data_IF_826496043161
#
_entry.id   IF_826496043161
#
_cell.length_a   1.000
_cell.length_b   1.000
_cell.length_c   1.000
_cell.angle_alpha   90.00
_cell.angle_beta   90.00
_cell.angle_gamma   90.00
#
_symmetry.space_group_name_H-M   'P 1'
#
loop_
_entity.id
_entity.type
_entity.pdbx_description
1 polymer ?
#
# COMPACT_ATOMS: atom_id res chain seq x y z
N UNK A 1 6.12 25.57 -22.72
CA UNK A 1 6.50 25.31 -21.73
C UNK A 1 8.39 24.57 -22.13
N UNK A 2 9.01 25.11 -21.51
CA UNK A 2 10.43 24.55 -22.02
C UNK A 2 10.83 23.08 -21.61
N UNK A 3 10.58 22.00 -22.06
CA UNK A 3 10.69 20.78 -21.76
C UNK A 3 12.40 20.38 -21.69
N UNK A 4 13.34 20.36 -20.54
CA UNK A 4 14.52 20.63 -20.54
C UNK A 4 14.64 18.87 -20.47
N UNK A 5 13.95 17.67 -20.52
CA UNK A 5 14.77 16.51 -21.11
C UNK A 5 14.93 16.29 -22.45
N UNK A 6 14.24 17.07 -23.68
CA UNK A 6 14.24 17.17 -24.72
C UNK A 6 15.90 17.63 -24.94
N UNK A 7 16.60 18.08 -24.22
CA UNK A 7 17.71 18.41 -24.42
C UNK A 7 19.39 18.07 -23.50
N UNK A 8 18.76 16.79 -23.37
CA UNK A 8 19.83 16.03 -23.01
C UNK A 8 20.32 16.58 -21.46
N UNK A 9 19.65 17.21 -20.68
CA UNK A 9 20.34 17.72 -19.14
C UNK A 9 20.07 16.60 -18.15
N UNK A 10 21.52 16.41 -17.47
CA UNK A 10 21.14 15.53 -16.22
C UNK A 10 19.97 14.78 -15.57
N UNK A 11 20.40 12.99 -15.90
CA UNK A 11 18.56 12.86 -14.80
C UNK A 11 18.62 12.64 -13.54
N UNK A 12 19.88 13.44 -12.72
CA UNK A 12 18.85 14.00 -11.57
C UNK A 12 18.20 15.29 -11.59
N UNK A 13 18.29 15.62 -12.58
CA UNK A 13 17.85 16.93 -12.00
C UNK A 13 16.04 17.56 -12.47
N UNK A 14 15.53 16.51 -13.36
CA UNK A 14 14.27 15.91 -14.21
C UNK A 14 12.91 15.59 -12.58
N UNK A 15 12.13 17.48 -12.85
CA UNK A 15 11.37 16.94 -11.67
C UNK A 15 10.13 15.94 -11.92
N UNK A 16 9.87 15.10 -11.42
CA UNK A 16 8.52 14.08 -11.52
C UNK A 16 7.44 14.80 -11.92
N UNK A 17 6.66 15.90 -12.20
CA UNK A 17 5.84 16.42 -12.93
C UNK A 17 6.29 16.56 -14.31
N UNK A 18 7.51 17.22 -14.55
CA UNK A 18 7.77 16.81 -16.36
C UNK A 18 8.24 15.50 -16.91
N UNK A 19 8.13 14.60 -15.98
CA UNK A 19 8.21 12.86 -16.32
C UNK A 19 6.02 12.43 -16.66
N UNK A 20 5.13 13.36 -16.71
CA UNK A 20 4.08 13.02 -16.54
C UNK A 20 3.85 13.39 -18.16
N UNK A 21 4.81 14.11 -19.31
CA UNK A 21 4.76 14.04 -20.57
C UNK A 21 4.69 12.35 -21.11
N UNK A 22 5.25 11.39 -20.43
CA UNK A 22 5.65 10.30 -20.59
C UNK A 22 4.44 9.27 -20.52
N UNK A 23 3.40 10.01 -19.75
CA UNK A 23 2.43 9.08 -19.45
C UNK A 23 2.00 8.57 -17.91
N UNK A 24 0.82 8.84 -17.73
CA UNK A 24 0.65 8.30 -15.70
C UNK A 24 1.07 7.69 -15.46
N UNK A 25 1.34 6.21 -15.86
CA UNK A 25 2.11 5.17 -15.58
C UNK A 25 3.60 5.57 -14.89
N UNK A 26 3.99 5.63 -15.96
CA UNK A 26 5.71 5.93 -15.64
C UNK A 26 5.87 6.97 -14.26
N UNK A 27 5.24 8.29 -14.35
CA UNK A 27 4.82 9.27 -13.45
C UNK A 27 4.70 8.55 -11.68
N UNK A 28 4.00 7.97 -11.89
CA UNK A 28 3.50 6.94 -10.89
C UNK A 28 4.11 5.87 -10.40
N UNK A 29 4.96 5.01 -11.10
CA UNK A 29 5.83 4.51 -10.82
C UNK A 29 7.22 5.23 -10.02
N UNK A 30 7.97 5.98 -10.73
CA UNK A 30 8.57 6.74 -10.33
C UNK A 30 8.13 7.76 -8.73
N UNK A 31 6.96 8.17 -8.70
CA UNK A 31 6.38 8.54 -7.03
C UNK A 31 6.34 7.29 -6.10
N UNK A 32 5.95 6.12 -6.55
CA UNK A 32 6.05 4.91 -5.76
C UNK A 32 7.43 4.81 -4.94
N UNK A 33 8.45 4.77 -6.08
CA UNK A 33 9.99 4.57 -5.88
C UNK A 33 10.64 4.95 -4.63
N UNK A 34 9.82 6.59 -5.18
CA UNK A 34 10.56 8.15 -3.94
C UNK A 34 10.18 7.75 -2.60
N UNK A 35 8.56 7.17 -2.83
CA UNK A 35 8.41 6.90 -1.29
C UNK A 35 8.38 5.81 -0.85
N UNK A 36 8.77 4.86 -1.41
CA UNK A 36 9.13 3.45 -0.77
C UNK A 36 10.50 3.80 -0.24
N UNK A 37 11.67 4.45 -1.14
CA UNK A 37 12.86 4.97 -0.77
C UNK A 37 13.05 6.03 0.35
N UNK A 38 12.09 7.02 0.49
CA UNK A 38 11.49 7.66 1.83
C UNK A 38 11.25 6.70 2.88
N UNK A 39 10.49 5.66 2.97
CA UNK A 39 10.12 4.70 3.94
C UNK A 39 11.29 4.27 4.32
N UNK A 40 11.94 3.34 3.68
CA UNK A 40 13.49 2.70 3.67
C UNK A 40 14.11 2.90 4.84
N UNK A 41 14.68 4.76 4.45
CA UNK A 41 15.41 5.09 4.70
C UNK A 41 15.12 5.60 6.37
N UNK A 42 13.52 6.28 6.50
CA UNK A 42 12.90 6.20 8.16
C UNK A 42 12.91 4.86 8.99
N UNK A 43 12.81 3.77 8.16
CA UNK A 43 13.04 2.66 8.91
C UNK A 43 14.41 1.90 9.47
N UNK A 44 15.42 2.39 8.32
CA UNK A 44 16.49 2.24 9.00
C UNK A 44 16.89 3.17 9.77
N UNK A 45 17.08 4.38 9.66
CA UNK A 45 16.94 5.05 11.06
C UNK A 45 16.35 4.66 12.42
N UNK A 46 15.31 4.49 12.13
CA UNK A 46 14.56 3.82 13.21
C UNK A 46 14.99 2.81 14.10
N UNK A 47 15.54 1.61 13.08
CA UNK A 47 16.19 0.63 13.70
C UNK A 47 17.23 0.82 14.00
N UNK A 48 18.09 1.80 14.35
CA UNK A 48 19.35 2.24 14.71
C UNK A 48 19.48 1.79 16.22
N UNK A 49 18.23 2.08 17.49
CA UNK A 49 18.50 2.02 18.92
C UNK A 49 18.23 0.87 18.85
N UNK A 50 17.40 -0.19 18.10
CA UNK A 50 17.86 -1.44 18.35
C UNK A 50 18.75 -2.44 17.79
N UNK A 51 19.64 -2.01 16.83
CA UNK A 51 20.75 -2.16 16.02
C UNK A 51 21.91 -2.24 17.36
N UNK A 52 21.66 -1.19 17.85
CA UNK A 52 22.66 -0.73 18.98
C UNK A 52 22.61 -1.88 20.10
N UNK A 53 21.75 -1.89 21.07
CA UNK A 53 21.42 -2.68 22.01
C UNK A 53 21.89 -4.08 21.73
N UNK A 54 21.57 -4.81 20.42
CA UNK A 54 21.54 -6.14 20.24
C UNK A 54 23.41 -6.23 20.12
N UNK A 55 23.87 -4.88 19.69
CA UNK A 55 25.95 -5.27 19.09
C UNK A 55 26.18 -5.00 20.20
N UNK A 56 25.76 -4.80 21.96
CA UNK A 56 26.38 -4.58 22.88
C UNK A 56 25.77 -5.57 23.89
N UNK A 57 25.02 -6.36 23.50
CA UNK A 57 24.19 -7.50 24.36
C UNK A 57 25.34 -8.75 24.63
N UNK A 58 25.11 -9.32 25.93
CA UNK A 58 26.20 -10.41 26.05
C UNK A 58 26.23 -11.24 24.65
N UNK A 59 27.70 -11.33 24.12
CA UNK A 59 28.07 -12.18 22.95
C UNK A 59 27.77 -13.26 22.92
N UNK A 60 26.25 -13.85 22.60
CA UNK A 60 25.82 -15.62 22.72
C UNK A 60 26.63 -16.19 21.79
N UNK A 61 27.29 -15.57 20.70
CA UNK A 61 27.66 -16.23 19.78
C UNK A 61 29.54 -15.97 19.82
N UNK A 62 30.12 -16.94 19.84
CA UNK A 62 31.67 -16.63 19.66
C UNK A 62 32.20 -16.14 18.67
N UNK A 63 33.58 -15.42 18.65
CA UNK A 63 34.32 -14.72 17.39
C UNK A 63 34.61 -15.92 16.64
N UNK A 64 34.47 -17.35 16.87
CA UNK A 64 34.69 -18.33 16.25
C UNK A 64 33.33 -18.49 14.94
N UNK A 65 32.18 -17.99 15.07
CA UNK A 65 31.25 -18.25 14.67
C UNK A 65 30.75 -17.25 13.83
N UNK A 66 31.57 -16.87 14.52
CA UNK A 66 30.76 -15.16 13.83
C UNK A 66 31.18 -14.82 12.34
N UNK A 67 30.24 -14.49 11.37
CA UNK A 67 30.77 -14.21 9.92
C UNK A 67 31.18 -13.34 9.78
N UNK A 68 32.44 -13.17 9.06
CA UNK A 68 33.44 -12.27 8.56
C UNK A 68 32.92 -10.60 8.46
N UNK A 69 31.70 -10.05 8.35
CA UNK A 69 31.14 -8.89 8.40
C UNK A 69 30.25 -8.70 10.05
N UNK A 70 30.81 -9.63 11.00
CA UNK A 70 29.83 -8.98 12.72
C UNK A 70 28.41 -8.79 11.95
N UNK A 71 28.04 -9.33 11.04
CA UNK A 71 26.64 -9.17 11.15
C UNK A 71 26.00 -9.91 12.07
N UNK A 72 26.26 -10.82 12.37
CA UNK A 72 25.36 -11.90 13.73
C UNK A 72 25.47 -10.96 14.83
N UNK A 73 26.03 -10.03 15.09
CA UNK A 73 26.14 -9.36 16.34
C UNK A 73 24.50 -8.37 16.48
N UNK A 74 24.24 -7.96 15.07
CA UNK A 74 22.76 -7.26 15.13
C UNK A 74 21.98 -8.16 15.00
N UNK A 75 21.50 -9.19 15.51
CA UNK A 75 20.65 -10.86 15.30
C UNK A 75 20.30 -10.68 16.75
N UNK A 76 18.82 -10.98 16.72
CA UNK A 76 18.05 -11.76 18.14
C UNK A 76 19.54 -13.02 18.34
N UNK A 77 19.85 -13.39 17.28
CA UNK A 77 20.59 -14.71 17.97
C UNK A 77 21.65 -14.14 19.02
N UNK A 78 22.40 -12.79 19.23
CA UNK A 78 23.38 -11.96 20.24
C UNK A 78 22.38 -12.21 20.99
N UNK A 79 21.44 -12.34 21.74
CA UNK A 79 20.89 -12.29 22.63
C UNK A 79 21.52 -13.17 23.65
N UNK A 80 22.63 -13.41 24.75
CA UNK A 80 23.26 -14.39 25.32
C UNK A 80 22.36 -14.87 26.84
N UNK A 81 22.32 -15.59 26.85
CA UNK A 81 21.00 -15.78 27.59
C UNK A 81 21.99 -17.40 27.99
N UNK A 82 22.73 -17.26 29.55
CA UNK A 82 23.54 -18.10 30.00
C UNK A 82 22.49 -19.08 30.72
N UNK A 83 22.92 -20.21 30.18
CA UNK A 83 21.78 -21.44 30.57
C UNK A 83 22.21 -21.93 31.80
N UNK A 84 22.94 -21.80 32.54
CA UNK A 84 22.79 -22.12 33.94
C UNK A 84 22.49 -20.98 34.58
N UNK A 85 22.08 -19.86 34.33
CA UNK A 85 21.12 -18.86 35.38
C UNK A 85 19.37 -19.14 34.88
N UNK A 86 19.20 -19.99 34.20
CA UNK A 86 17.60 -20.35 33.84
C UNK A 86 16.86 -21.07 35.11
N UNK A 87 17.62 -20.90 36.29
CA UNK A 87 16.78 -21.02 37.07
C UNK A 87 16.92 -19.69 38.37
N UNK A 88 15.65 -18.82 37.57
CA UNK A 88 15.77 -17.78 38.50
C UNK A 88 14.72 -18.67 39.89
N UNK A 89 15.07 -18.47 41.07
CA UNK A 89 14.12 -18.56 42.01
C UNK A 89 13.89 -17.54 42.61
N UNK A 90 12.82 -16.57 41.89
CA UNK A 90 12.04 -15.65 42.60
C UNK A 90 12.46 -14.05 42.10
N UNK A 91 13.86 -14.11 41.75
CA UNK A 91 14.18 -12.42 40.79
C UNK A 91 15.16 -12.65 39.73
N UNK A 92 14.50 -12.26 39.03
CA UNK A 92 15.20 -12.39 37.28
C UNK A 92 15.53 -10.98 36.62
N UNK A 93 15.59 -10.16 37.65
CA UNK A 93 16.54 -8.90 37.57
C UNK A 93 17.80 -8.43 36.91
N UNK A 94 18.35 -9.40 37.26
CA UNK A 94 20.21 -9.59 36.74
C UNK A 94 20.51 -9.33 35.49
N UNK A 95 19.39 -9.51 34.54
CA UNK A 95 20.16 -9.97 33.33
C UNK A 95 19.84 -8.44 32.92
N UNK A 96 21.24 -7.90 31.99
CA UNK A 96 21.68 -6.50 32.00
C UNK A 96 22.00 -6.98 30.78
N UNK A 97 21.78 -5.74 29.88
CA UNK A 97 22.23 -5.71 28.22
C UNK A 97 22.83 -4.15 28.62
N UNK A 98 24.00 -4.17 27.89
CA UNK A 98 25.16 -2.70 27.99
C UNK A 98 24.44 -1.92 27.09
N UNK A 99 24.01 -0.16 26.72
CA UNK A 99 23.91 -0.23 25.93
C UNK A 99 24.55 1.51 26.20
N UNK A 100 25.78 1.90 25.44
CA UNK A 100 26.62 2.69 25.33
C UNK A 100 27.52 3.12 26.71
N UNK A 101 27.70 1.63 27.05
CA UNK A 101 27.93 1.99 28.78
C UNK A 101 27.13 1.96 29.69
N UNK A 102 26.01 1.85 29.66
CA UNK A 102 24.58 1.91 30.72
C UNK A 102 24.31 0.45 30.41
N UNK A 103 24.04 0.08 31.90
CA UNK A 103 23.34 -1.35 32.04
C UNK A 103 22.38 -1.05 32.07
N UNK A 104 21.08 -1.21 30.95
CA UNK A 104 19.83 -1.41 30.82
C UNK A 104 19.42 -3.08 31.65
N UNK A 105 18.14 -2.61 31.98
CA UNK A 105 17.33 -4.03 32.66
C UNK A 105 16.87 -4.79 30.88
N UNK A 106 16.58 -6.24 31.13
CA UNK A 106 16.51 -6.86 30.03
C UNK A 106 15.22 -6.35 29.61
N UNK A 107 13.81 -6.29 30.35
CA UNK A 107 12.54 -5.27 30.36
C UNK A 107 12.41 -4.45 29.37
N UNK A 108 13.43 -3.53 29.88
CA UNK A 108 13.20 -2.11 28.93
C UNK A 108 13.98 -2.40 27.32
N UNK A 109 15.09 -2.97 27.38
CA UNK A 109 15.51 -3.72 25.77
C UNK A 109 14.28 -3.98 25.43
N UNK A 110 13.72 -5.26 26.04
CA UNK A 110 12.76 -5.77 24.82
C UNK A 110 11.56 -4.97 24.67
N UNK A 111 11.32 -3.91 25.69
CA UNK A 111 10.39 -2.69 25.57
C UNK A 111 10.72 -1.76 24.39
N UNK A 112 11.86 -1.45 24.23
CA UNK A 112 12.35 -0.66 23.23
C UNK A 112 12.57 -1.21 21.65
N UNK A 113 12.90 -2.62 22.00
CA UNK A 113 12.50 -3.41 20.72
C UNK A 113 11.40 -3.36 20.06
N UNK A 114 10.02 -3.93 21.04
CA UNK A 114 9.17 -4.10 20.55
C UNK A 114 8.25 -2.67 19.76
N UNK A 115 8.72 -1.89 20.69
CA UNK A 115 7.93 -0.26 20.27
C UNK A 115 8.42 0.44 19.15
N UNK A 116 9.66 -0.25 18.86
CA UNK A 116 10.60 0.28 17.29
C UNK A 116 10.00 -0.57 16.71
N UNK A 117 9.19 -1.75 16.79
CA UNK A 117 9.09 -3.00 16.03
C UNK A 117 7.62 -2.72 15.22
N UNK A 118 7.19 -2.18 16.50
CA UNK A 118 5.66 -1.65 16.55
C UNK A 118 5.70 -0.06 15.87
N UNK A 119 5.95 0.64 16.03
CA UNK A 119 6.70 2.12 14.87
C UNK A 119 6.64 1.47 13.59
N UNK A 120 7.80 0.75 13.39
CA UNK A 120 8.15 0.40 11.79
C UNK A 120 6.72 -0.18 11.35
N UNK A 121 5.70 -1.13 12.26
CA UNK A 121 5.24 -1.81 11.41
C UNK A 121 3.59 -0.78 11.12
N UNK A 122 3.35 0.01 12.22
CA UNK A 122 2.04 1.12 11.77
C UNK A 122 2.58 2.13 10.46
N UNK A 123 4.00 2.67 10.60
CA UNK A 123 4.73 3.29 9.56
C UNK A 123 3.86 2.87 7.69
N UNK A 124 4.53 1.31 7.78
CA UNK A 124 4.25 0.42 6.46
C UNK A 124 2.10 0.47 6.74
N UNK A 125 1.82 0.60 7.48
CA UNK A 125 0.56 0.34 6.95
C UNK A 125 0.05 1.93 6.81
N UNK A 126 0.64 3.14 7.11
CA UNK A 126 0.29 4.19 6.99
C UNK A 126 0.69 4.54 5.57
N UNK A 127 1.83 3.96 5.26
CA UNK A 127 3.00 4.28 3.67
C UNK A 127 1.45 3.54 2.85
N UNK A 128 0.74 2.26 3.20
CA UNK A 128 0.39 1.51 2.18
C UNK A 128 -1.26 1.98 2.30
N UNK A 129 -1.58 2.53 2.90
CA UNK A 129 -2.60 3.51 3.18
C UNK A 129 -2.27 4.90 2.13
N UNK A 130 -1.28 5.75 2.40
CA UNK A 130 -0.51 6.54 1.32
C UNK A 130 -0.74 6.20 0.03
N UNK A 131 0.26 5.72 0.15
CA UNK A 131 -0.02 4.67 -1.74
C UNK A 131 -1.16 4.73 -2.32
N UNK A 132 -2.03 3.87 -1.30
CA UNK A 132 -3.19 3.86 -1.87
C UNK A 132 -4.43 5.11 -1.98
N UNK A 133 -4.00 5.98 -1.20
CA UNK A 133 -5.14 7.60 -1.56
C UNK A 133 -4.78 8.25 -2.73
N UNK A 134 -2.93 7.89 -2.59
CA UNK A 134 -2.05 8.85 -4.09
C UNK A 134 -2.51 8.13 -5.06
N UNK A 135 -2.62 6.63 -5.59
CA UNK A 135 -3.12 5.57 -6.62
C UNK A 135 -4.63 6.37 -7.29
N UNK A 136 -5.41 6.10 -5.95
CA UNK A 136 -6.82 6.36 -6.57
C UNK A 136 -7.02 8.26 -6.80
N UNK A 137 -6.38 9.28 -6.23
CA UNK A 137 -6.10 10.01 -6.87
C UNK A 137 -5.75 10.40 -8.51
N UNK A 138 -4.90 10.11 -8.76
CA UNK A 138 -3.79 9.50 -10.47
C UNK A 138 -4.89 9.19 -11.00
N UNK A 139 -5.55 8.07 -10.72
CA UNK A 139 -6.47 7.23 -11.20
C UNK A 139 -7.64 8.26 -11.72
N UNK A 140 -8.47 8.63 -11.00
CA UNK A 140 -9.44 9.90 -10.90
C UNK A 140 -8.76 11.16 -12.44
N UNK A 141 -7.72 11.31 -12.16
CA UNK A 141 -7.16 12.38 -12.78
C UNK A 141 -6.98 11.69 -14.39
N UNK A 142 -6.54 10.92 -14.38
CA UNK A 142 -6.20 10.01 -15.50
C UNK A 142 -7.67 9.67 -16.20
N UNK A 143 -8.80 9.12 -15.70
CA UNK A 143 -9.96 8.83 -16.38
C UNK A 143 -10.70 10.01 -16.80
N UNK A 144 -10.90 11.21 -15.66
CA UNK A 144 -10.88 12.45 -16.81
C UNK A 144 -10.34 13.50 -17.52
N UNK A 145 -9.16 12.84 -17.76
CA UNK A 145 -8.43 13.55 -18.83
C UNK A 145 -8.23 12.57 -20.62
N UNK A 146 -8.65 11.19 -20.05
CA UNK A 146 -8.55 10.34 -20.90
C UNK A 146 -9.59 9.83 -21.67
N UNK A 147 -10.23 10.08 -22.31
CA UNK A 147 -11.45 9.20 -22.96
C UNK A 147 -10.72 8.34 -24.25
N UNK A 148 -10.17 7.07 -23.82
CA UNK A 148 -9.43 5.77 -24.52
C UNK A 148 -10.19 5.72 -25.75
N UNK A 149 -10.21 4.90 -26.40
CA UNK A 149 -10.77 4.31 -27.64
C UNK A 149 -11.67 3.03 -27.02
N UNK A 150 -10.63 2.44 -25.66
CA UNK A 150 -10.92 1.48 -25.18
C UNK A 150 -12.45 1.83 -24.22
N UNK A 151 -12.77 3.03 -23.98
CA UNK A 151 -13.75 3.34 -23.30
C UNK A 151 -14.40 3.10 -23.99
N UNK A 152 -15.13 3.21 -25.60
CA UNK A 152 -15.66 3.11 -27.00
C UNK A 152 -15.71 1.54 -27.04
N UNK A 153 -14.65 0.93 -26.61
CA UNK A 153 -14.45 -0.61 -27.53
C UNK A 153 -15.12 -1.96 -26.64
N UNK A 154 -15.83 -2.54 -27.26
CA UNK A 154 -16.38 -3.78 -26.71
C UNK A 154 -15.33 -4.75 -26.98
N UNK A 155 -14.97 -6.12 -25.75
CA UNK A 155 -14.18 -7.37 -26.29
C UNK A 155 -15.62 -8.06 -26.79
N UNK A 156 -15.74 -8.96 -27.39
CA UNK A 156 -17.07 -10.27 -27.72
C UNK A 156 -16.00 -11.31 -27.77
N UNK A 157 -16.37 -12.34 -26.48
CA UNK A 157 -15.77 -13.33 -26.96
C UNK A 157 -16.82 -14.51 -27.33
N UNK A 158 -16.95 -15.81 -27.35
CA UNK A 158 -17.85 -16.67 -27.19
C UNK A 158 -18.45 -16.85 -28.92
N UNK A 159 -17.98 -16.22 -30.22
CA UNK A 159 -18.74 -16.26 -31.32
C UNK A 159 -18.78 -17.83 -31.73
N UNK A 160 -19.82 -17.99 -32.43
CA UNK A 160 -19.52 -19.17 -33.29
C UNK A 160 -19.19 -19.27 -34.24
N UNK A 161 -18.34 -20.45 -34.46
CA UNK A 161 -17.36 -20.66 -35.75
C UNK A 161 -18.13 -20.36 -36.79
N UNK A 162 -19.62 -20.66 -37.41
CA UNK A 162 -20.36 -20.47 -38.97
C UNK A 162 -20.85 -18.63 -38.75
N UNK A 163 -20.37 -17.96 -37.49
CA UNK A 163 -21.00 -16.66 -38.05
C UNK A 163 -19.99 -15.62 -38.32
N UNK A 164 -20.18 -14.61 -39.59
CA UNK A 164 -19.35 -13.95 -40.14
C UNK A 164 -19.56 -12.06 -39.39
N UNK A 165 -18.55 -11.20 -39.25
CA UNK A 165 -18.42 -10.53 -38.76
C UNK A 165 -19.13 -9.51 -39.29
N UNK A 166 -19.56 -9.66 -40.32
CA UNK A 166 -20.87 -8.12 -40.90
C UNK A 166 -22.45 -8.58 -40.05
N UNK A 167 -22.78 -9.96 -39.59
CA UNK A 167 -23.70 -10.52 -38.94
C UNK A 167 -24.02 -9.76 -37.51
N UNK A 168 -22.56 -9.93 -37.04
CA UNK A 168 -21.89 -9.37 -35.36
C UNK A 168 -22.70 -8.18 -35.70
N UNK A 169 -21.74 -7.19 -36.15
CA UNK A 169 -21.90 -5.37 -36.51
C UNK A 169 -23.73 -5.48 -36.36
N UNK A 170 -24.24 -6.11 -37.61
CA UNK A 170 -25.52 -6.03 -37.86
C UNK A 170 -26.81 -6.30 -36.95
N UNK A 171 -26.09 -6.79 -35.88
CA UNK A 171 -26.71 -7.74 -34.46
C UNK A 171 -27.05 -6.75 -33.56
N UNK A 172 -25.39 -5.93 -33.48
CA UNK A 172 -25.17 -5.23 -32.60
C UNK A 172 -25.73 -3.52 -32.20
N UNK A 173 -25.37 -3.02 -33.83
CA UNK A 173 -26.08 -2.61 -34.17
C UNK A 173 -27.41 -1.88 -34.27
N UNK A 174 -28.36 -2.77 -34.22
CA UNK A 174 -29.82 -2.78 -34.39
C UNK A 174 -30.19 -2.94 -32.73
N UNK A 175 -29.61 -3.28 -32.35
CA UNK A 175 -29.83 -3.81 -30.88
C UNK A 175 -29.86 -2.56 -29.78
N UNK A 176 -28.37 -1.83 -30.07
CA UNK A 176 -28.15 -0.87 -29.70
C UNK A 176 -28.20 0.76 -30.66
N UNK A 177 -29.26 0.59 -31.03
CA UNK A 177 -29.66 2.20 -31.64
C UNK A 177 -29.39 3.13 -31.07
N UNK A 178 -28.56 4.20 -31.16
CA UNK A 178 -28.15 5.32 -30.48
C UNK A 178 -29.21 6.63 -30.62
N UNK A 179 -29.99 6.15 -31.76
CA UNK A 179 -31.05 7.05 -32.87
C UNK A 179 -32.38 7.02 -31.98
N UNK A 180 -32.69 5.87 -30.61
CA UNK A 180 -33.53 5.34 -30.27
C UNK A 180 -33.40 5.68 -28.97
N UNK A 181 -34.63 6.51 -27.68
CA UNK A 181 -34.29 6.36 -26.48
C UNK A 181 -34.34 5.01 -26.06
N UNK A 182 -33.19 4.68 -25.25
CA UNK A 182 -32.92 3.38 -24.77
C UNK A 182 -33.53 3.28 -23.64
N UNK A 183 -34.35 2.30 -23.29
CA UNK A 183 -34.77 1.86 -22.32
C UNK A 183 -33.57 2.02 -21.51
N UNK A 184 -33.81 2.64 -19.63
CA UNK A 184 -32.73 2.20 -18.68
C UNK A 184 -32.80 1.45 -18.64
N UNK A 185 -31.91 -0.29 -18.33
CA UNK A 185 -31.38 -1.12 -18.35
C UNK A 185 -30.82 -0.97 -17.09
N UNK A 186 -31.58 -1.65 -15.93
CA UNK A 186 -31.27 -1.53 -14.81
C UNK A 186 -30.49 -2.80 -14.59
N UNK A 187 -29.27 -2.37 -13.96
CA UNK A 187 -27.96 -3.18 -13.45
C UNK A 187 -28.83 -4.38 -12.30
N UNK A 188 -28.80 -5.27 -12.95
CA UNK A 188 -29.52 -6.43 -12.37
C UNK A 188 -31.17 -6.05 -12.28
N UNK A 189 -31.79 -5.58 -13.14
CA UNK A 189 -33.47 -5.55 -13.15
C UNK A 189 -33.93 -5.09 -12.03
N UNK A 190 -33.01 -3.91 -11.41
CA UNK A 190 -33.65 -2.99 -9.95
C UNK A 190 -33.73 -1.70 -10.70
N UNK A 191 -34.74 -0.97 -10.42
CA UNK A 191 -35.13 0.13 -10.41
C UNK A 191 -34.10 1.06 -9.58
N UNK A 192 -33.96 2.49 -9.77
CA UNK A 192 -33.19 3.32 -9.20
C UNK A 192 -33.08 3.44 -7.46
N UNK A 193 -34.43 3.07 -7.24
CA UNK A 193 -34.38 2.85 -5.99
C UNK A 193 -33.73 1.89 -5.10
N UNK A 194 -34.31 0.39 -5.66
CA UNK A 194 -33.67 -0.73 -5.37
C UNK A 194 -32.00 -0.93 -5.45
N UNK A 195 -31.54 -0.09 -6.72
CA UNK A 195 -29.83 -0.61 -6.58
C UNK A 195 -29.38 0.87 -5.31
N UNK A 196 -29.99 1.94 -5.20
CA UNK A 196 -29.84 2.77 -4.36
C UNK A 196 -29.93 2.07 -2.56
N UNK A 197 -31.11 1.20 -2.57
CA UNK A 197 -30.90 0.12 -1.44
C UNK A 197 -29.67 -1.11 -1.04
N UNK A 198 -29.53 -1.84 -2.06
CA UNK A 198 -28.60 -2.54 -1.89
C UNK A 198 -26.72 -1.43 -1.59
N UNK A 199 -27.02 -0.78 -2.35
CA UNK A 199 -25.58 0.34 -2.09
C UNK A 199 -25.73 1.03 -0.99
N UNK A 200 -27.21 1.32 -0.13
CA UNK A 200 -26.73 1.19 1.08
C UNK A 200 -26.57 0.31 2.13
N UNK A 201 -27.50 -0.66 1.55
CA UNK A 201 -26.89 -2.10 2.69
C UNK A 201 -25.71 -2.62 2.50
N UNK A 202 -24.69 -2.55 1.40
CA UNK A 202 -23.18 -3.15 1.14
C UNK A 202 -22.14 -2.15 1.94
N UNK A 203 -22.69 -0.21 1.76
CA UNK A 203 -22.04 0.41 2.25
C UNK A 203 -21.97 0.86 3.59
N UNK A 204 -23.12 0.26 4.41
CA UNK A 204 -23.39 0.87 5.61
C UNK A 204 -23.38 -0.28 6.74
N UNK A 205 -22.54 -1.51 6.52
CA UNK A 205 -22.39 -2.22 7.22
C UNK A 205 -20.84 -2.35 8.18
N UNK A 206 -20.02 -1.59 7.38
CA UNK A 206 -18.74 -1.10 8.24
C UNK A 206 -18.59 -0.06 9.02
N UNK A 207 -19.82 0.91 8.88
CA UNK A 207 -19.98 1.76 9.50
C UNK A 207 -21.36 2.29 10.65
N UNK A 208 -21.11 1.49 11.87
CA UNK A 208 -22.53 1.30 12.46
C UNK A 208 -22.73 2.47 13.47
N UNK A 209 -22.85 3.65 12.56
CA UNK A 209 -24.20 4.70 13.31
C UNK A 209 -24.38 5.78 12.39
N UNK A 210 -25.92 5.62 11.77
CA UNK A 210 -26.70 6.76 11.30
C UNK A 210 -26.95 6.59 10.12
N UNK A 211 -27.59 5.57 9.40
CA UNK A 211 -27.87 5.32 7.95
C UNK A 211 -29.24 6.03 7.67
N UNK A 212 -29.99 6.10 8.88
CA UNK A 212 -31.59 6.65 8.77
C UNK A 212 -32.10 7.80 8.51
N UNK A 213 -30.98 8.68 8.85
CA UNK A 213 -31.28 9.87 8.40
C UNK A 213 -31.55 10.30 6.86
N UNK A 214 -30.66 10.08 6.01
CA UNK A 214 -30.00 10.34 4.22
C UNK A 214 -31.54 10.05 3.69
N UNK A 215 -31.82 9.08 4.35
CA UNK A 215 -33.65 8.16 3.31
C UNK A 215 -34.52 9.33 2.90
N UNK A 216 -34.60 10.08 4.05
CA UNK A 216 -35.90 11.01 4.37
C UNK A 216 -35.55 12.71 3.17
N UNK A 217 -34.14 12.90 2.85
CA UNK A 217 -34.18 14.23 2.35
C UNK A 217 -34.06 13.98 0.94
N UNK A 218 -33.90 13.09 0.67
CA UNK A 218 -34.12 12.92 -0.84
C UNK A 218 -35.25 12.12 -1.43
N UNK A 219 -37.05 11.72 -0.66
CA UNK A 219 -38.15 11.29 -1.25
C UNK A 219 -39.20 12.86 -1.13
N UNK A 220 -38.73 13.88 -0.60
CA UNK A 220 -39.45 15.00 -1.10
C UNK A 220 -38.90 16.40 -2.01
N UNK A 221 -39.21 15.51 -3.16
CA UNK A 221 -38.62 16.75 -4.65
C UNK A 221 -38.79 15.71 -5.95
#
# INVERSE_FOLDING_TARGET
>A
QNLQWRRGKAPWSTPLKEMGDLGPGVQLYFTIMKDLAGFFLFAAIASIPTMAILSSSNEAIPETEMDSGGLSRFTLGNFGIDPNEFHCDGDCDNYKVSLFGVELGLETATTVITVTSLAISFGLFGLVYFLRRRIKATKKVVEEETNSTIDYSVYVEGIPVDVRLDQVLEHFNNLYDLSKPQPMYSVMGMNRKGVLLIYTAIMGVPLGVGGGILAALFVGG
#
